data_IF_704278692401
#
_entry.id   IF_704278692401
#
_cell.length_a   1.000
_cell.length_b   1.000
_cell.length_c   1.000
_cell.angle_alpha   90.00
_cell.angle_beta   90.00
_cell.angle_gamma   90.00
#
_symmetry.space_group_name_H-M   'P 1'
#
loop_
_entity.id
_entity.type
_entity.pdbx_description
1 polymer ?
#
# COMPACT_ATOMS: atom_id res chain seq x y z
N UNK A 1 39.82 28.95 17.14
CA UNK A 1 39.23 28.33 18.23
C UNK A 1 38.51 27.48 17.83
N UNK A 2 38.24 26.02 18.49
CA UNK A 2 37.43 25.30 17.81
C UNK A 2 35.81 25.59 18.95
N UNK A 3 34.91 25.88 18.23
CA UNK A 3 33.48 25.83 18.10
C UNK A 3 32.87 24.60 18.86
N UNK A 4 33.39 24.23 20.03
CA UNK A 4 32.87 22.95 20.65
C UNK A 4 31.31 23.15 20.99
N UNK A 5 30.90 24.31 20.68
CA UNK A 5 28.92 24.33 20.55
C UNK A 5 28.49 23.53 19.47
N UNK A 6 29.15 24.05 18.46
CA UNK A 6 28.46 23.62 17.03
C UNK A 6 29.37 22.12 16.73
N UNK A 7 29.67 21.34 17.77
CA UNK A 7 30.21 19.55 17.62
C UNK A 7 29.14 19.14 18.84
N UNK A 8 29.12 20.12 19.75
CA UNK A 8 27.45 19.37 20.74
C UNK A 8 26.42 19.26 19.88
N UNK A 9 26.26 20.05 19.85
CA UNK A 9 24.81 20.46 18.73
C UNK A 9 24.82 19.29 17.22
N UNK A 10 25.28 18.97 16.90
CA UNK A 10 25.43 18.22 15.76
C UNK A 10 25.24 16.55 16.11
N UNK A 11 25.80 16.10 17.44
CA UNK A 11 25.91 14.70 17.81
C UNK A 11 24.93 14.50 18.51
N UNK A 12 24.12 15.40 19.27
CA UNK A 12 23.04 15.13 20.14
C UNK A 12 22.05 15.11 19.99
N UNK A 13 21.54 15.85 18.78
CA UNK A 13 20.14 15.93 18.39
C UNK A 13 20.25 15.52 16.79
N UNK A 14 21.24 14.51 16.21
CA UNK A 14 20.67 13.84 14.72
C UNK A 14 20.90 12.71 15.01
N UNK A 15 21.08 12.11 15.79
CA UNK A 15 21.01 10.69 16.05
C UNK A 15 19.57 9.83 16.88
N UNK A 16 19.05 10.86 17.96
CA UNK A 16 17.97 10.85 18.72
C UNK A 16 16.56 10.51 18.03
N UNK A 17 16.74 10.96 16.54
CA UNK A 17 15.14 10.38 15.77
C UNK A 17 15.27 9.11 15.58
N UNK A 18 13.85 8.59 16.05
CA UNK A 18 13.31 7.37 15.39
C UNK A 18 13.55 6.97 14.02
N UNK A 19 14.22 6.47 13.69
CA UNK A 19 14.13 6.13 12.21
C UNK A 19 13.05 4.58 11.66
N UNK A 20 12.23 4.87 10.83
CA UNK A 20 11.40 4.15 10.03
C UNK A 20 11.85 2.60 10.11
N UNK A 21 11.32 1.87 10.58
CA UNK A 21 11.70 -0.11 10.35
C UNK A 21 12.11 -0.05 8.57
N UNK A 22 13.47 -0.48 8.66
CA UNK A 22 13.62 -0.83 7.22
C UNK A 22 12.46 -1.91 6.80
N UNK A 23 11.68 -3.00 7.59
CA UNK A 23 11.02 -4.28 7.63
C UNK A 23 9.97 -4.28 8.09
N UNK A 24 9.11 -3.04 7.60
CA UNK A 24 8.05 -2.23 8.65
C UNK A 24 6.57 -3.40 7.43
N UNK A 25 5.74 -4.19 7.88
CA UNK A 25 4.75 -5.08 7.51
C UNK A 25 3.19 -4.54 8.24
N UNK A 26 2.29 -4.30 7.28
CA UNK A 26 1.07 -3.41 8.24
C UNK A 26 0.43 -4.56 8.69
N UNK A 27 0.52 -5.60 8.17
CA UNK A 27 0.10 -6.76 8.61
C UNK A 27 0.36 -7.51 9.94
N UNK A 28 1.78 -7.84 9.55
CA UNK A 28 2.26 -8.90 10.91
C UNK A 28 2.66 -7.51 12.15
N UNK A 29 2.97 -6.50 11.95
CA UNK A 29 2.76 -5.42 13.04
C UNK A 29 1.61 -5.24 13.71
N UNK A 30 0.11 -5.30 13.43
CA UNK A 30 -0.74 -5.15 13.93
C UNK A 30 -1.70 -6.42 13.84
N UNK A 31 -1.57 -6.74 15.64
CA UNK A 31 -2.35 -8.20 16.40
C UNK A 31 -3.69 -7.96 16.17
N UNK A 32 -4.41 -6.72 16.19
CA UNK A 32 -5.98 -6.59 15.82
C UNK A 32 -6.02 -7.09 14.36
N UNK A 33 -5.72 -6.94 13.65
CA UNK A 33 -6.53 -7.50 12.04
C UNK A 33 -6.15 -8.44 12.16
N UNK A 34 -5.07 -9.24 12.14
CA UNK A 34 -4.59 -10.63 12.98
C UNK A 34 -5.64 -11.62 13.51
N UNK A 35 -6.21 -10.74 14.74
CA UNK A 35 -7.30 -11.28 15.20
C UNK A 35 -8.63 -10.87 14.58
N UNK A 36 -9.01 -10.24 13.69
CA UNK A 36 -9.73 -10.30 12.67
C UNK A 36 -10.33 -10.95 11.83
N UNK A 37 -9.08 -11.39 11.21
CA UNK A 37 -8.62 -11.92 10.00
C UNK A 37 -9.34 -13.77 10.87
N UNK A 38 -8.72 -14.06 11.51
CA UNK A 38 -8.94 -15.20 12.11
C UNK A 38 -10.59 -15.21 13.25
N UNK A 39 -11.11 -14.02 13.53
CA UNK A 39 -12.52 -14.27 13.77
C UNK A 39 -13.54 -14.36 12.90
N UNK A 40 -13.29 -13.69 11.30
CA UNK A 40 -14.30 -13.35 10.19
C UNK A 40 -13.94 -14.57 9.10
N UNK A 41 -12.52 -14.86 8.67
CA UNK A 41 -12.84 -15.62 8.09
C UNK A 41 -13.06 -17.07 8.27
N UNK A 42 -13.51 -18.32 7.48
CA UNK A 42 -13.74 -19.56 7.58
C UNK A 42 -12.22 -20.17 8.01
N UNK A 43 -12.09 -21.09 9.17
CA UNK A 43 -11.13 -21.64 9.41
C UNK A 43 -9.79 -22.07 7.96
N UNK A 44 -10.75 -23.10 7.45
CA UNK A 44 -9.91 -23.31 6.22
C UNK A 44 -9.76 -22.45 5.26
N UNK A 45 -9.46 -20.96 5.50
CA UNK A 45 -9.56 -19.80 4.74
C UNK A 45 -7.78 -19.30 5.49
N UNK A 46 -7.88 -19.58 6.64
CA UNK A 46 -7.30 -18.56 7.60
C UNK A 46 -5.40 -18.36 7.27
N UNK A 47 -4.86 -19.86 6.77
CA UNK A 47 -3.44 -19.98 6.93
C UNK A 47 -3.09 -20.11 5.19
N UNK A 48 -4.33 -19.46 4.20
CA UNK A 48 -4.04 -18.39 3.01
C UNK A 48 -4.03 -17.33 3.51
N UNK A 49 -4.93 -16.93 3.85
CA UNK A 49 -5.53 -15.78 3.96
C UNK A 49 -3.73 -15.18 4.67
N UNK A 50 -3.24 -15.69 6.01
CA UNK A 50 -2.60 -14.70 6.70
C UNK A 50 -0.75 -15.25 5.89
N UNK A 51 -1.08 -16.19 5.05
CA UNK A 51 0.07 -16.02 3.95
C UNK A 51 0.20 -14.71 3.12
N UNK A 52 -1.38 -14.46 2.40
CA UNK A 52 -1.18 -13.56 1.31
C UNK A 52 -1.47 -11.75 2.15
N UNK A 53 -1.95 -11.99 3.28
CA UNK A 53 -2.05 -10.94 3.72
C UNK A 53 -0.71 -10.09 4.45
N UNK A 54 0.24 -11.24 4.67
CA UNK A 54 1.72 -11.23 5.14
C UNK A 54 2.13 -10.38 3.81
N UNK A 55 2.13 -10.83 2.87
CA UNK A 55 2.81 -10.59 1.76
C UNK A 55 2.04 -9.40 1.07
N UNK A 56 0.92 -9.08 1.17
CA UNK A 56 0.09 -7.72 1.30
C UNK A 56 1.03 -6.82 1.72
N UNK A 57 0.46 -6.99 3.14
CA UNK A 57 0.93 -5.83 4.11
C UNK A 57 2.30 -5.15 4.13
N UNK A 58 3.41 -6.08 3.72
CA UNK A 58 4.91 -6.20 3.21
C UNK A 58 4.94 -5.29 1.65
N UNK A 59 4.24 -5.09 1.06
CA UNK A 59 4.03 -4.80 -0.22
C UNK A 59 3.56 -3.45 -0.09
N UNK A 60 2.59 -3.29 0.71
CA UNK A 60 2.06 -2.06 0.74
C UNK A 60 2.57 -0.74 1.66
N UNK A 61 3.26 -1.55 2.87
CA UNK A 61 4.46 -0.98 4.05
C UNK A 61 5.67 -0.47 3.47
N UNK A 62 5.75 -0.74 2.29
CA UNK A 62 7.52 -0.98 1.60
C UNK A 62 7.42 -0.33 0.06
N UNK A 63 7.07 -0.83 -1.12
CA UNK A 63 7.30 -0.12 -2.52
C UNK A 63 5.87 0.97 -3.15
N UNK A 64 4.53 0.36 -2.06
CA UNK A 64 3.56 0.86 -2.31
C UNK A 64 3.48 2.34 -1.54
N UNK A 65 3.82 2.18 -0.64
CA UNK A 65 4.35 3.44 0.16
C UNK A 65 4.87 4.66 -0.10
N UNK A 66 6.36 4.32 -1.13
CA UNK A 66 7.28 4.65 -1.06
C UNK A 66 6.79 5.52 -2.87
N UNK A 67 6.20 4.48 -3.69
CA UNK A 67 5.70 5.48 -5.11
C UNK A 67 3.74 6.48 -4.56
N UNK A 68 3.71 6.22 -3.31
CA UNK A 68 2.42 7.01 -2.79
C UNK A 68 2.97 8.46 -2.49
N UNK A 69 4.27 8.03 -1.45
CA UNK A 69 4.82 9.26 -1.32
C UNK A 69 5.17 10.38 -2.77
N UNK A 70 5.55 9.89 -3.86
CA UNK A 70 5.90 10.25 -5.07
C UNK A 70 4.92 11.17 -6.16
N UNK A 71 3.50 9.97 -6.16
CA UNK A 71 2.46 9.97 -6.58
C UNK A 71 1.77 11.85 -6.48
N UNK A 72 1.66 11.13 -4.42
CA UNK A 72 1.16 12.63 -4.28
C UNK A 72 1.42 14.07 -4.42
N UNK A 73 3.12 13.82 -4.47
CA UNK A 73 4.02 15.00 -4.20
C UNK A 73 4.10 15.70 -6.10
N UNK A 74 4.94 15.15 -6.81
CA UNK A 74 5.22 15.40 -8.27
C UNK A 74 5.04 14.96 -8.99
N UNK A 75 4.31 13.14 -8.67
CA UNK A 75 4.18 12.60 -9.65
C UNK A 75 2.52 12.26 -9.87
N UNK A 76 1.79 13.77 -9.35
CA UNK A 76 0.35 13.98 -9.29
C UNK A 76 -0.04 13.46 -10.74
N UNK A 77 -1.72 13.50 -11.02
CA UNK A 77 -2.19 12.88 -12.20
C UNK A 77 -2.80 14.09 -12.90
N UNK A 78 -2.20 14.11 -14.25
CA UNK A 78 -2.42 15.18 -14.75
C UNK A 78 -3.79 15.60 -16.02
N UNK A 79 -4.57 16.41 -16.55
CA UNK A 79 -5.51 16.38 -17.09
C UNK A 79 -4.11 16.81 -18.23
N UNK A 80 -4.90 16.03 -19.46
CA UNK A 80 -4.37 16.18 -20.82
C UNK A 80 -5.29 16.28 -22.14
N UNK A 81 -6.48 17.70 -21.38
CA UNK A 81 -7.62 18.16 -22.41
C UNK A 81 -7.14 18.31 -23.78
N UNK A 82 -6.63 18.86 -24.26
CA UNK A 82 -6.30 18.83 -25.67
C UNK A 82 -5.18 18.23 -26.75
N UNK A 83 -5.01 17.47 -27.63
CA UNK A 83 -3.82 16.75 -28.44
C UNK A 83 -3.26 18.40 -29.42
N UNK A 84 -2.12 17.95 -30.19
CA UNK A 84 -1.14 19.16 -30.54
C UNK A 84 -2.17 19.87 -31.94
N UNK A 85 -3.66 18.97 -32.37
CA UNK A 85 -4.58 19.32 -33.14
C UNK A 85 -5.43 20.25 -32.46
N UNK A 86 -5.34 20.64 -31.30
CA UNK A 86 -6.95 21.05 -30.67
C UNK A 86 -7.66 20.51 -30.54
N UNK A 87 -8.12 19.22 -30.79
CA UNK A 87 -8.78 18.10 -30.72
C UNK A 87 -8.80 17.57 -29.06
N UNK A 88 -10.12 17.87 -28.52
CA UNK A 88 -9.95 17.37 -27.24
C UNK A 88 -10.23 15.90 -26.65
N UNK A 89 -9.07 15.72 -26.07
CA UNK A 89 -8.61 14.35 -25.79
C UNK A 89 -9.46 13.63 -24.24
N UNK A 90 -9.60 14.56 -23.45
CA UNK A 90 -9.87 14.82 -21.94
C UNK A 90 -8.97 13.33 -21.53
N UNK A 91 -7.45 13.29 -21.62
CA UNK A 91 -7.07 12.04 -21.15
C UNK A 91 -6.42 12.45 -19.63
N UNK A 92 -6.39 11.20 -18.69
CA UNK A 92 -5.31 11.47 -17.37
C UNK A 92 -4.31 11.01 -17.67
N UNK A 93 -3.05 11.83 -16.98
CA UNK A 93 -1.98 11.02 -17.52
C UNK A 93 -1.57 10.97 -16.09
N UNK A 94 -1.35 9.33 -15.85
CA UNK A 94 -0.50 9.29 -14.71
C UNK A 94 0.65 8.61 -14.63
N UNK A 95 1.71 8.73 -13.45
CA UNK A 95 3.20 8.20 -13.32
C UNK A 95 3.42 6.56 -13.77
N UNK A 96 4.38 6.10 -13.94
CA UNK A 96 4.18 4.83 -13.92
C UNK A 96 4.11 3.92 -12.43
N UNK A 97 4.66 4.61 -11.79
CA UNK A 97 4.81 3.95 -9.60
C UNK A 97 2.82 3.69 -9.49
N UNK A 98 2.11 4.57 -9.94
CA UNK A 98 0.79 4.93 -10.04
C UNK A 98 0.32 3.45 -11.09
N UNK A 99 0.96 3.48 -11.81
CA UNK A 99 -0.03 2.42 -13.05
C UNK A 99 0.69 0.81 -12.01
N UNK A 100 2.02 0.56 -11.82
CA UNK A 100 2.48 -0.62 -11.27
C UNK A 100 1.47 -0.65 -9.61
N UNK A 101 1.40 0.07 -9.02
CA UNK A 101 0.52 -0.06 -7.65
C UNK A 101 -0.74 -0.13 -7.99
N UNK A 102 -1.41 0.39 -8.93
CA UNK A 102 -3.16 -0.40 -9.17
C UNK A 102 -2.39 -1.77 -9.82
N UNK A 103 -1.76 -2.06 -10.56
CA UNK A 103 -1.21 -3.92 -10.80
C UNK A 103 -1.26 -4.69 -9.75
N UNK A 104 0.16 -4.21 -9.06
CA UNK A 104 0.00 -4.83 -8.08
C UNK A 104 -1.33 -5.28 -7.22
N UNK A 105 -1.81 -3.93 -6.84
CA UNK A 105 -3.22 -4.06 -5.58
C UNK A 105 -4.04 -4.81 -6.33
N UNK A 106 -4.68 -4.41 -7.78
CA UNK A 106 -5.35 -5.45 -8.18
C UNK A 106 -5.23 -6.92 -8.44
N UNK A 107 -3.65 -7.36 -9.05
CA UNK A 107 -3.54 -8.57 -8.50
C UNK A 107 -3.44 -9.16 -7.84
N UNK A 108 -3.55 -8.89 -6.39
CA UNK A 108 -3.84 -9.16 -4.84
C UNK A 108 -5.37 -9.90 -4.82
N UNK A 109 -6.18 -9.85 -5.57
CA UNK A 109 -7.18 -10.26 -5.54
C UNK A 109 -8.06 -9.34 -4.69
N UNK A 110 -7.40 -7.90 -4.62
CA UNK A 110 -8.81 -7.03 -3.40
C UNK A 110 -10.00 -6.73 -3.63
N UNK A 111 -10.34 -6.59 -5.15
CA UNK A 111 -11.98 -6.41 -5.94
C UNK A 111 -12.25 -8.34 -6.46
N UNK A 112 -10.86 -9.10 -6.96
CA UNK A 112 -11.24 -9.67 -7.87
C UNK A 112 -11.94 -11.08 -7.22
N UNK A 113 -11.56 -11.05 -6.00
CA UNK A 113 -11.55 -12.60 -5.70
C UNK A 113 -12.94 -12.56 -4.99
N UNK A 114 -13.40 -11.15 -4.47
CA UNK A 114 -15.14 -11.41 -4.65
C UNK A 114 -16.14 -11.83 -5.23
N UNK A 115 -15.77 -11.77 -6.56
CA UNK A 115 -16.72 -11.83 -7.66
C UNK A 115 -16.22 -13.17 -8.39
N UNK A 116 -14.86 -13.51 -8.54
CA UNK A 116 -13.95 -14.91 -9.03
C UNK A 116 -13.24 -15.30 -7.87
N UNK A 117 -13.25 -16.93 -8.25
CA UNK A 117 -12.68 -18.14 -7.83
C UNK A 117 -11.05 -17.96 -7.14
N UNK A 118 -10.53 -17.92 -5.78
CA UNK A 118 -9.31 -17.91 -5.55
C UNK A 118 -8.83 -19.36 -6.41
N UNK A 119 -7.79 -19.52 -7.19
CA UNK A 119 -7.24 -20.44 -7.74
C UNK A 119 -6.94 -21.48 -6.86
N UNK A 120 -6.07 -21.31 -5.86
CA UNK A 120 -5.49 -22.15 -5.07
C UNK A 120 -6.42 -23.26 -3.56
N UNK A 121 -8.05 -22.24 -3.90
CA UNK A 121 -8.48 -22.60 -3.12
C UNK A 121 -10.21 -23.49 -3.79
N UNK A 122 -10.38 -22.70 -5.25
CA UNK A 122 -11.75 -23.00 -6.00
C UNK A 122 -12.87 -22.73 -5.25
N UNK A 123 -12.63 -21.32 -4.74
CA UNK A 123 -13.73 -20.52 -3.73
C UNK A 123 -13.67 -19.04 -3.60
N UNK A 124 -14.51 -17.90 -3.91
CA UNK A 124 -14.81 -16.89 -3.73
C UNK A 124 -14.61 -16.91 -2.24
N UNK A 125 -13.28 -15.46 -1.93
CA UNK A 125 -13.38 -14.73 -0.94
C UNK A 125 -14.11 -13.79 -0.34
N UNK A 126 -14.31 -14.23 1.43
CA UNK A 126 -15.63 -13.72 2.17
C UNK A 126 -15.30 -12.12 1.67
N UNK A 127 -15.89 -11.30 1.73
CA UNK A 127 -16.27 -9.73 1.99
C UNK A 127 -14.87 -9.40 3.26
N UNK A 128 -15.02 -9.69 3.87
CA UNK A 128 -14.54 -9.59 5.09
C UNK A 128 -12.21 -9.58 4.84
N UNK A 129 -12.45 -10.83 3.59
CA UNK A 129 -10.37 -10.56 3.09
C UNK A 129 -10.38 -9.27 1.96
N UNK A 130 -11.29 -9.11 1.70
CA UNK A 130 -11.56 -7.80 0.69
C UNK A 130 -10.96 -6.15 1.69
N UNK A 131 -11.92 -6.31 2.62
CA UNK A 131 -11.88 -5.59 3.94
C UNK A 131 -10.21 -4.92 4.27
N UNK A 132 -10.28 -6.11 4.70
CA UNK A 132 -8.78 -6.70 5.38
C UNK A 132 -7.63 -5.68 4.33
N UNK A 133 -7.49 -6.03 3.26
CA UNK A 133 -6.71 -5.65 2.23
C UNK A 133 -7.19 -4.56 2.06
N UNK A 134 -8.31 -3.89 2.03
CA UNK A 134 -8.79 -2.53 1.66
C UNK A 134 -7.96 -1.78 3.13
N UNK A 135 -8.27 -1.51 4.46
CA UNK A 135 -7.45 -1.92 5.71
C UNK A 135 -6.16 -1.53 5.39
N UNK A 136 -5.94 -2.04 4.76
CA UNK A 136 -4.00 -2.16 4.98
C UNK A 136 -3.21 -1.28 3.78
N UNK A 137 -4.38 -1.42 2.59
CA UNK A 137 -3.79 -0.27 1.50
C UNK A 137 -4.17 1.40 1.76
N UNK A 138 -5.14 1.25 2.62
CA UNK A 138 -5.99 2.53 2.98
C UNK A 138 -4.40 3.39 4.04
N UNK A 139 -3.42 2.80 4.85
CA UNK A 139 -2.68 3.47 5.11
C UNK A 139 -1.33 4.10 4.34
N UNK A 140 -1.20 3.56 3.40
CA UNK A 140 -0.32 4.22 2.31
C UNK A 140 -0.86 5.00 1.16
N UNK A 141 -1.93 4.43 0.67
CA UNK A 141 -2.67 4.67 -0.80
C UNK A 141 -4.17 4.92 -0.41
N UNK A 142 -4.80 6.10 0.03
CA UNK A 142 -6.11 5.35 0.25
C UNK A 142 -7.14 6.17 -1.34
N UNK A 143 -6.62 6.96 -1.91
CA UNK A 143 -6.86 6.72 -3.52
C UNK A 143 -7.40 5.77 -3.84
N UNK A 144 -6.99 4.10 -3.76
CA UNK A 144 -7.53 3.18 -4.55
C UNK A 144 -8.49 2.49 -3.59
N UNK A 145 -8.63 2.84 -2.93
CA UNK A 145 -10.00 2.10 -1.57
C UNK A 145 -11.22 3.13 -1.20
N UNK A 146 -11.88 3.20 -2.53
CA UNK A 146 -13.52 3.60 -2.15
C UNK A 146 -14.07 3.35 -3.28
#
# INVERSE_FOLDING_TARGET
>A
MRNIQKEIDRSLYSDNLPRPKPDANFYTEDANIQYLMRRYLPEKLQEWADRELTRFGALIAGPVDQRAFFTDGEGRPKLKKYNRLGEDISEIITNDGYKQTVKEVYESGIVGYLYHEIPELNEKAPYAYSYLQGYLLSQAEPGFFV
#
